data_IF_061213447209
#
_entry.id   IF_061213447209
#
_cell.length_a   1.000
_cell.length_b   1.000
_cell.length_c   1.000
_cell.angle_alpha   90.00
_cell.angle_beta   90.00
_cell.angle_gamma   90.00
#
_symmetry.space_group_name_H-M   'P 1'
#
loop_
_entity.id
_entity.type
_entity.pdbx_description
1 polymer ?
#
# COMPACT_ATOMS: atom_id res chain seq x y z
N UNK A 1 -3.49 9.17 28.84
CA UNK A 1 -3.95 7.59 28.50
C UNK A 1 -5.03 8.36 27.25
N UNK A 2 -4.95 9.86 26.63
CA UNK A 2 -5.50 10.02 25.23
C UNK A 2 -5.03 9.55 24.02
N UNK A 3 -3.16 9.34 23.99
CA UNK A 3 -2.70 9.05 22.69
C UNK A 3 -3.32 7.82 22.34
N UNK A 4 -3.30 6.42 23.04
CA UNK A 4 -3.67 5.40 22.66
C UNK A 4 -4.91 5.11 21.54
N UNK A 5 -5.92 5.38 22.10
CA UNK A 5 -7.19 5.55 21.59
C UNK A 5 -7.33 6.26 20.26
N UNK A 6 -6.16 7.04 19.91
CA UNK A 6 -5.77 8.37 18.73
C UNK A 6 -5.07 7.60 17.68
N UNK A 7 -3.97 6.85 18.05
CA UNK A 7 -3.26 6.08 17.27
C UNK A 7 -3.59 5.04 16.97
N UNK A 8 -4.79 4.31 18.03
CA UNK A 8 -5.71 2.81 17.43
C UNK A 8 -6.69 3.26 15.62
N UNK A 9 -6.94 5.02 16.11
CA UNK A 9 -7.79 5.07 15.44
C UNK A 9 -6.92 5.89 14.02
N UNK A 10 -6.30 6.45 14.02
CA UNK A 10 -5.18 6.83 13.12
C UNK A 10 -4.96 5.59 11.97
N UNK A 11 -3.68 4.28 12.64
CA UNK A 11 -4.12 3.11 12.61
C UNK A 11 -5.12 2.78 11.48
N UNK A 12 -5.81 2.75 11.60
CA UNK A 12 -7.92 2.15 11.49
C UNK A 12 -8.04 2.71 10.09
N UNK A 13 -7.99 4.07 10.34
CA UNK A 13 -8.79 5.19 9.23
C UNK A 13 -7.26 4.46 7.80
N UNK A 14 -6.51 4.50 8.41
CA UNK A 14 -5.43 4.44 6.96
C UNK A 14 -5.50 2.90 6.65
N UNK A 15 -5.64 2.22 7.55
CA UNK A 15 -5.32 0.57 7.05
C UNK A 15 -6.92 0.29 5.89
N UNK A 16 -7.88 1.01 6.48
CA UNK A 16 -9.24 1.49 5.72
C UNK A 16 -9.04 2.13 4.33
N UNK A 17 -8.58 3.17 4.11
CA UNK A 17 -8.41 3.66 3.25
C UNK A 17 -6.80 2.74 2.44
N UNK A 18 -5.79 2.23 2.66
CA UNK A 18 -4.96 1.38 2.07
C UNK A 18 -5.55 0.47 1.09
N UNK A 19 -6.62 -0.57 2.14
CA UNK A 19 -7.17 -1.27 1.44
C UNK A 19 -8.06 -1.38 0.41
N UNK A 20 -9.00 -0.27 0.89
CA UNK A 20 -9.99 0.02 -0.40
C UNK A 20 -9.56 0.66 -1.87
N UNK A 21 -8.19 1.55 -1.11
CA UNK A 21 -7.82 1.91 -2.46
C UNK A 21 -6.90 0.68 -3.17
N UNK A 22 -6.15 -0.31 -2.85
CA UNK A 22 -5.44 -1.41 -2.98
C UNK A 22 -6.26 -2.32 -3.91
N UNK A 23 -7.17 -3.03 -3.34
CA UNK A 23 -8.54 -3.25 -3.87
C UNK A 23 -9.29 -2.94 -4.88
N UNK A 24 -9.40 -1.80 -5.11
CA UNK A 24 -10.07 -1.26 -6.30
C UNK A 24 -9.04 -1.15 -7.25
N UNK A 25 -7.42 -0.77 -7.13
CA UNK A 25 -6.55 -0.74 -7.94
C UNK A 25 -6.28 -2.09 -8.52
N UNK A 26 -6.46 -3.32 -7.52
CA UNK A 26 -6.42 -4.28 -8.12
C UNK A 26 -7.32 -4.87 -9.10
N UNK A 27 -8.27 -4.97 -8.65
CA UNK A 27 -9.74 -5.61 -9.43
C UNK A 27 -9.84 -4.57 -11.11
N UNK A 28 -9.54 -3.38 -10.85
CA UNK A 28 -9.68 -2.77 -11.85
C UNK A 28 -8.79 -2.83 -13.04
N UNK A 29 -7.07 -2.63 -12.73
CA UNK A 29 -6.63 -2.27 -12.89
C UNK A 29 -5.54 -3.71 -13.42
N UNK A 30 -4.79 -3.59 -11.75
CA UNK A 30 -3.51 -4.98 -12.25
C UNK A 30 -3.95 -6.13 -12.39
N UNK A 31 -5.34 -7.07 -11.83
CA UNK A 31 -5.85 -8.42 -12.06
C UNK A 31 -6.12 -8.60 -13.68
N UNK A 32 -6.60 -8.02 -14.28
CA UNK A 32 -6.85 -7.91 -15.83
C UNK A 32 -5.26 -8.42 -16.64
N UNK A 33 -4.43 -7.35 -16.08
CA UNK A 33 -2.75 -7.33 -16.16
C UNK A 33 -2.24 -8.77 -16.47
N UNK A 34 -2.43 -8.99 -14.81
CA UNK A 34 -1.86 -10.17 -14.25
C UNK A 34 -2.46 -11.19 -14.97
N UNK A 35 -3.13 -11.39 -14.88
CA UNK A 35 -4.24 -12.81 -15.82
C UNK A 35 -4.11 -13.08 -17.23
N UNK A 36 -3.58 -12.24 -17.87
CA UNK A 36 -3.56 -12.31 -19.37
C UNK A 36 -2.07 -12.49 -19.34
N UNK A 37 -0.83 -12.26 -18.36
CA UNK A 37 0.76 -12.14 -18.16
C UNK A 37 1.09 -13.84 -17.40
N UNK A 38 -0.24 -13.96 -16.43
CA UNK A 38 0.41 -15.59 -15.70
C UNK A 38 -0.10 -16.76 -17.24
N UNK A 39 -1.25 -16.07 -17.83
CA UNK A 39 -2.22 -17.06 -18.68
C UNK A 39 -0.63 -17.38 -19.87
N UNK A 40 0.53 -16.32 -20.49
CA UNK A 40 1.34 -15.73 -21.42
C UNK A 40 2.11 -17.02 -21.47
N UNK A 41 2.56 -17.37 -19.86
CA UNK A 41 3.07 -18.02 -19.03
C UNK A 41 3.29 -19.46 -19.29
N UNK A 42 1.73 -19.70 -19.01
CA UNK A 42 1.43 -20.85 -18.69
C UNK A 42 1.52 -21.30 -16.96
N UNK A 43 1.75 -20.03 -16.31
CA UNK A 43 1.27 -20.49 -14.67
C UNK A 43 -0.54 -19.72 -14.50
N UNK A 44 -0.35 -20.30 -13.31
CA UNK A 44 -1.70 -19.87 -12.59
C UNK A 44 -1.66 -19.15 -11.35
N UNK A 45 -2.25 -17.57 -11.57
CA UNK A 45 -2.04 -16.72 -10.80
C UNK A 45 -3.09 -16.81 -9.52
N UNK A 46 -2.35 -17.16 -8.49
CA UNK A 46 -2.76 -17.49 -6.84
C UNK A 46 -3.80 -16.16 -6.72
N UNK A 47 -5.07 -17.10 -6.37
CA UNK A 47 -6.15 -16.01 -6.20
C UNK A 47 -7.13 -16.89 -5.85
N UNK A 48 -6.73 -17.62 -4.27
CA UNK A 48 -7.49 -18.62 -3.53
C UNK A 48 -7.83 -17.32 -2.28
N UNK A 49 -9.17 -17.56 -1.56
CA UNK A 49 -9.03 -16.78 -0.68
C UNK A 49 -7.90 -16.59 0.47
N UNK A 50 -7.40 -16.84 0.51
CA UNK A 50 -5.92 -17.18 1.76
C UNK A 50 -5.21 -15.81 1.04
N UNK A 51 -5.23 -15.57 0.32
CA UNK A 51 -4.83 -14.55 -0.65
C UNK A 51 -4.91 -13.53 -0.64
N UNK A 52 -6.35 -13.27 -0.67
CA UNK A 52 -7.23 -12.20 -0.01
C UNK A 52 -6.73 -11.93 1.47
N UNK A 53 -6.34 -12.47 2.10
CA UNK A 53 -6.46 -12.42 4.07
C UNK A 53 -4.88 -12.24 4.19
N UNK A 54 -3.86 -12.75 2.91
CA UNK A 54 -2.89 -11.85 3.12
C UNK A 54 -2.47 -10.92 3.01
N UNK A 55 -3.24 -10.37 1.62
CA UNK A 55 -3.13 -8.82 1.02
C UNK A 55 -3.66 -8.03 1.72
N UNK A 56 -5.06 -8.24 2.56
CA UNK A 56 -5.69 -7.48 4.13
C UNK A 56 -4.68 -7.24 5.01
N UNK A 57 -3.66 -8.47 5.38
CA UNK A 57 -2.82 -8.14 6.23
C UNK A 57 -2.11 -7.19 6.10
N UNK A 58 -1.45 -7.29 4.53
CA UNK A 58 -0.25 -6.77 3.61
C UNK A 58 -0.69 -4.94 4.35
N UNK A 59 -1.94 -5.03 3.81
CA UNK A 59 -2.43 -3.33 3.94
C UNK A 59 -2.35 -2.45 5.44
N UNK A 60 -2.64 -3.56 6.71
CA UNK A 60 -2.71 -3.04 7.88
C UNK A 60 -1.41 -2.66 8.21
N UNK A 61 -0.62 -4.29 7.76
CA UNK A 61 0.85 -3.59 8.53
C UNK A 61 1.78 -2.12 7.65
N UNK A 62 1.48 -1.97 6.05
CA UNK A 62 1.87 -0.82 5.80
C UNK A 62 1.22 0.44 6.37
N UNK A 63 -0.19 -0.10 6.63
CA UNK A 63 -0.63 1.63 7.79
C UNK A 63 -0.09 1.51 8.91
N UNK A 64 0.38 0.25 9.61
CA UNK A 64 1.21 0.43 11.01
C UNK A 64 2.30 1.17 11.04
N UNK A 65 3.19 1.01 9.35
CA UNK A 65 4.96 1.46 9.03
C UNK A 65 4.30 3.03 8.95
N UNK A 66 3.03 3.41 8.05
CA UNK A 66 2.89 4.91 7.66
C UNK A 66 3.01 5.34 9.13
N UNK A 67 2.03 4.83 10.26
CA UNK A 67 1.64 5.61 11.30
C UNK A 67 3.58 5.79 12.13
N UNK A 68 3.89 4.57 12.18
CA UNK A 68 5.52 5.06 13.45
C UNK A 68 6.25 5.89 12.41
N UNK A 69 6.50 6.11 11.32
CA UNK A 69 7.39 6.98 10.30
C UNK A 69 6.87 8.09 10.62
N UNK A 70 5.72 7.87 10.38
CA UNK A 70 4.56 9.66 10.11
C UNK A 70 4.92 10.68 11.31
N UNK A 71 5.49 9.76 12.79
CA UNK A 71 5.77 10.57 14.05
C UNK A 71 6.93 11.53 13.91
N UNK A 72 7.93 10.80 13.32
CA UNK A 72 9.72 11.10 13.03
C UNK A 72 9.71 12.06 11.92
N UNK A 73 9.10 11.49 10.77
CA UNK A 73 9.34 12.64 9.51
C UNK A 73 8.17 12.79 8.87
N UNK A 74 8.20 14.18 7.98
CA UNK A 74 7.34 14.95 7.09
C UNK A 74 6.51 14.33 6.45
N UNK A 75 5.74 14.11 5.57
CA UNK A 75 4.55 13.58 5.16
C UNK A 75 4.98 13.36 3.89
N UNK A 76 5.80 13.78 3.05
CA UNK A 76 6.82 13.43 1.79
C UNK A 76 7.74 12.34 2.11
N UNK A 77 8.68 13.01 2.88
CA UNK A 77 9.54 11.97 3.74
C UNK A 77 8.75 10.28 3.98
N UNK A 78 7.63 10.47 4.90
CA UNK A 78 7.12 9.24 5.15
C UNK A 78 6.72 8.45 3.77
N UNK A 79 6.06 9.38 2.95
CA UNK A 79 5.53 8.92 1.50
C UNK A 79 6.70 8.00 0.82
N UNK A 80 7.77 8.87 0.68
CA UNK A 80 8.97 8.20 0.02
C UNK A 80 9.43 6.81 0.58
N UNK A 81 9.47 6.80 1.87
CA UNK A 81 10.40 5.96 2.29
C UNK A 81 9.17 4.66 2.47
N UNK A 82 8.17 4.85 3.08
CA UNK A 82 7.63 3.69 2.86
C UNK A 82 7.31 2.73 1.11
N UNK A 83 6.56 3.97 0.47
CA UNK A 83 6.90 3.72 -0.58
C UNK A 83 7.62 3.03 -1.74
N UNK A 84 8.65 3.27 -1.57
CA UNK A 84 10.27 2.88 -1.77
C UNK A 84 10.11 1.11 -1.22
N UNK A 85 10.20 0.90 0.45
CA UNK A 85 10.00 -0.44 0.69
C UNK A 85 8.95 -0.79 0.78
N UNK A 86 7.85 -0.95 0.32
CA UNK A 86 6.16 -1.54 0.36
C UNK A 86 6.00 -1.92 -1.28
N UNK A 87 6.60 -1.04 -2.16
CA UNK A 87 6.37 -1.51 -3.37
C UNK A 87 7.15 -1.35 -4.26
N UNK A 88 8.53 -0.57 -4.08
CA UNK A 88 9.87 -0.29 -5.61
C UNK A 88 10.35 -1.78 -5.16
N UNK A 89 10.56 -2.10 -4.04
CA UNK A 89 11.09 -3.54 -3.32
C UNK A 89 10.43 -4.53 -3.91
N UNK A 90 9.05 -4.59 -4.29
CA UNK A 90 8.03 -5.82 -4.18
C UNK A 90 8.19 -5.53 -5.98
N UNK A 91 8.23 -4.57 -6.25
CA UNK A 91 8.61 -4.67 -8.34
C UNK A 91 9.30 -5.31 -8.41
N UNK A 92 10.46 -5.09 -7.48
CA UNK A 92 11.90 -5.69 -8.02
C UNK A 92 11.80 -7.04 -8.08
N UNK A 93 11.65 -7.65 -6.69
CA UNK A 93 11.16 -8.81 -6.34
C UNK A 93 10.52 -9.42 -7.37
N UNK A 94 9.47 -9.12 -7.85
CA UNK A 94 8.43 -9.73 -8.92
C UNK A 94 9.08 -9.42 -10.29
N UNK A 95 10.01 -8.46 -10.52
CA UNK A 95 10.84 -8.65 -11.82
C UNK A 95 11.38 -9.47 -12.19
N UNK A 96 12.36 -9.85 -10.88
CA UNK A 96 13.75 -10.55 -10.57
C UNK A 96 13.29 -11.64 -10.53
N UNK A 97 11.63 -12.52 -10.25
CA UNK A 97 10.87 -13.75 -10.86
C UNK A 97 10.58 -13.53 -12.13
N UNK A 98 10.80 -12.87 -12.47
CA UNK A 98 10.19 -12.66 -14.34
C UNK A 98 8.78 -12.72 -14.33
N UNK A 99 7.66 -12.21 -12.86
CA UNK A 99 6.59 -12.43 -13.29
C UNK A 99 5.49 -10.87 -13.52
N UNK A 100 6.59 -10.24 -13.21
CA UNK A 100 5.81 -8.51 -13.76
C UNK A 100 5.94 -8.14 -15.00
N UNK A 101 4.36 -7.75 -15.20
CA UNK A 101 4.31 -7.53 -16.35
C UNK A 101 4.32 -6.10 -16.40
N UNK A 102 5.59 -5.76 -17.21
CA UNK A 102 5.89 -3.82 -16.55
C UNK A 102 4.94 -3.03 -17.03
N UNK A 103 4.12 -3.51 -17.96
CA UNK A 103 3.05 -2.07 -18.64
C UNK A 103 1.98 -1.94 -17.37
N UNK A 104 2.12 -2.75 -16.25
CA UNK A 104 1.02 -2.61 -14.74
C UNK A 104 1.72 -0.98 -14.37
N UNK A 105 3.11 -1.04 -14.26
CA UNK A 105 3.96 0.04 -13.68
C UNK A 105 3.58 1.69 -14.16
N UNK A 106 3.16 1.90 -15.35
CA UNK A 106 2.66 2.96 -15.86
C UNK A 106 1.56 3.58 -15.13
N UNK A 107 0.58 2.65 -14.78
CA UNK A 107 -0.45 3.30 -13.62
C UNK A 107 0.25 3.07 -12.10
N UNK A 108 1.02 1.85 -12.00
CA UNK A 108 0.76 1.78 -10.41
C UNK A 108 1.74 1.90 -9.96
N UNK A 109 2.98 2.74 -10.43
CA UNK A 109 3.38 3.79 -9.70
C UNK A 109 3.02 4.94 -9.40
N UNK A 110 2.07 5.83 -10.20
CA UNK A 110 1.87 7.05 -9.85
C UNK A 110 0.32 6.63 -8.64
N UNK A 111 -0.36 5.33 -8.67
CA UNK A 111 -1.50 5.35 -8.36
C UNK A 111 -0.77 4.77 -6.62
N UNK A 112 0.12 4.00 -6.75
CA UNK A 112 0.44 3.70 -5.07
C UNK A 112 1.18 4.94 -4.39
N UNK A 113 2.15 5.70 -5.16
CA UNK A 113 2.17 6.63 -4.57
C UNK A 113 1.22 7.81 -3.89
N UNK A 114 0.50 8.03 -4.29
CA UNK A 114 -0.89 8.52 -4.22
C UNK A 114 -1.15 7.79 -2.78
N UNK A 115 -1.54 7.03 -3.15
CA UNK A 115 -1.85 6.24 -2.02
C UNK A 115 -1.29 6.14 -0.81
N UNK A 116 -0.44 6.08 -0.79
CA UNK A 116 0.95 6.50 0.43
C UNK A 116 0.77 7.80 1.00
N UNK A 117 0.78 8.69 0.32
CA UNK A 117 0.55 10.23 0.30
C UNK A 117 -0.25 10.25 0.97
N UNK A 118 -1.61 9.87 0.78
CA UNK A 118 -3.09 9.84 1.54
C UNK A 118 -3.19 9.57 2.73
N UNK A 119 -2.36 8.08 2.93
CA UNK A 119 -2.00 7.61 4.10
C UNK A 119 -1.20 8.70 5.32
N UNK A 120 -0.44 9.23 4.45
CA UNK A 120 0.69 9.79 5.36
C UNK A 120 0.15 11.46 5.43
N UNK A 121 -0.71 11.97 4.71
CA UNK A 121 -1.44 12.97 5.10
C UNK A 121 -2.49 12.85 6.56
N UNK A 122 -3.59 11.46 5.92
CA UNK A 122 -4.46 11.20 7.22
C UNK A 122 -3.32 11.77 8.65
N UNK A 123 -2.03 10.57 8.76
CA UNK A 123 -1.29 10.40 9.89
C UNK A 123 -0.79 11.65 10.16
N UNK A 124 -0.82 12.75 9.38
CA UNK A 124 -0.05 14.55 9.32
C UNK A 124 -1.12 14.97 9.98
N UNK A 125 -2.24 14.85 9.58
CA UNK A 125 -3.76 15.99 10.24
C UNK A 125 -3.82 16.21 11.78
N UNK A 126 -3.78 14.66 11.82
CA UNK A 126 -3.65 14.27 13.38
C UNK A 126 -2.87 14.84 14.20
N UNK A 127 -1.63 15.01 13.97
CA UNK A 127 -0.70 15.72 14.35
C UNK A 127 -0.46 16.73 14.33
N UNK A 128 -0.66 17.67 13.62
CA UNK A 128 -1.28 19.05 13.78
C UNK A 128 -2.31 19.79 15.09
N UNK A 129 -3.29 18.40 15.72
CA UNK A 129 -4.18 18.56 16.20
C UNK A 129 -3.76 18.01 18.02
N UNK A 130 -2.56 18.26 18.21
CA UNK A 130 -1.74 18.12 19.45
C UNK A 130 -0.92 19.16 19.18
N UNK A 131 -0.28 20.26 19.08
CA UNK A 131 0.34 21.50 18.95
C UNK A 131 -0.40 22.93 18.98
N UNK A 132 -1.92 22.67 19.09
CA UNK A 132 -2.47 23.57 19.40
C UNK A 132 -3.42 23.47 20.78
#
# INVERSE_FOLDING_TARGET
MANFKKAVWQILLVSLWINIFETIRWILFAKPKMDMHFKALNLVLPNEPINNILWFIWGIIMAIMIFIISKKFRTLETTFIVWITVYVMHWIALWNSAVLPINILLLAVPLTFINVLVGALICSRFKSKDNN
#
